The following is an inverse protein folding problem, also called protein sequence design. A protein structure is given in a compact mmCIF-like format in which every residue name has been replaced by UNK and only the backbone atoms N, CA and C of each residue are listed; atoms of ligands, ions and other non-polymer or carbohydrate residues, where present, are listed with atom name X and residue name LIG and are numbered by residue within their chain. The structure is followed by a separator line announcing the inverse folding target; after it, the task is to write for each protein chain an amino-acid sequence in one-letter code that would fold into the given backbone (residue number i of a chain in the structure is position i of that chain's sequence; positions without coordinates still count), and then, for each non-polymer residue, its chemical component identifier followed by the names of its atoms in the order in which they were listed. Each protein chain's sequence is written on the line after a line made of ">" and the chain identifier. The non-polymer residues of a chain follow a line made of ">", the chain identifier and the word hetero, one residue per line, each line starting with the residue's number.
data_IF_296830262226
#
_entry.id   IF_296830262226
#
_cell.length_a   1.000
_cell.length_b   1.000
_cell.length_c   1.000
_cell.angle_alpha   90.00
_cell.angle_beta   90.00
_cell.angle_gamma   90.00
#
_symmetry.space_group_name_H-M   'P 1'
#
loop_
_entity.id
_entity.type
_entity.pdbx_description
1 polymer ?
#
# COMPACT_ATOMS: atom_id res chain seq x y z
N UNK A 1 18.90 -8.71 -11.14
CA UNK A 1 17.43 -8.71 -10.23
C UNK A 1 16.50 -8.75 -11.41
N UNK A 2 15.81 -9.76 -11.32
CA UNK A 2 14.00 -9.40 -12.41
C UNK A 2 13.27 -8.24 -11.68
N UNK A 3 13.05 -7.23 -12.23
CA UNK A 3 12.48 -5.97 -11.49
C UNK A 3 10.82 -6.50 -12.03
N UNK A 4 9.58 -6.76 -11.68
CA UNK A 4 8.19 -6.47 -12.26
C UNK A 4 7.80 -5.35 -11.75
N UNK A 5 6.90 -5.23 -12.81
CA UNK A 5 6.10 -4.08 -13.13
C UNK A 5 4.30 -4.23 -12.21
N UNK A 6 3.41 -3.35 -12.08
CA UNK A 6 2.41 -3.73 -11.61
C UNK A 6 1.57 -4.30 -12.96
N UNK A 7 0.56 -5.15 -12.59
CA UNK A 7 -0.04 -5.61 -13.57
C UNK A 7 -1.37 -5.28 -13.35
N UNK A 8 -1.69 -3.75 -13.93
CA UNK A 8 -2.82 -3.04 -13.88
C UNK A 8 -4.68 -3.77 -14.33
N UNK A 9 -4.22 -4.82 -14.99
CA UNK A 9 -5.37 -5.95 -15.59
C UNK A 9 -5.40 -7.17 -14.37
N UNK A 10 -4.35 -7.41 -13.20
CA UNK A 10 -4.72 -8.14 -12.03
C UNK A 10 -3.75 -7.61 -11.13
N UNK A 11 -4.65 -6.98 -10.25
CA UNK A 11 -4.42 -5.63 -9.41
C UNK A 11 -5.12 -5.93 -8.24
N UNK A 12 -4.64 -4.99 -6.74
CA UNK A 12 -5.71 -4.60 -6.15
C UNK A 12 -6.65 -4.43 -6.66
N UNK A 13 -6.95 -3.33 -7.65
CA UNK A 13 -8.13 -2.20 -8.08
C UNK A 13 -9.08 -3.09 -8.88
N UNK A 14 -8.40 -4.22 -9.42
CA UNK A 14 -9.42 -5.54 -9.86
C UNK A 14 -10.38 -6.32 -9.34
N UNK A 15 -9.26 -6.96 -8.04
CA UNK A 15 -10.42 -7.33 -6.52
C UNK A 15 -11.56 -6.26 -6.77
N UNK A 16 -11.12 -5.07 -6.09
CA UNK A 16 -12.53 -4.26 -5.58
C UNK A 16 -13.36 -4.00 -6.45
N UNK A 17 -12.77 -4.17 -7.93
CA UNK A 17 -13.82 -4.23 -8.89
C UNK A 17 -15.12 -4.79 -9.25
N UNK A 18 -14.00 -6.34 -8.49
CA UNK A 18 -15.09 -7.57 -8.70
C UNK A 18 -16.16 -7.44 -7.56
N UNK A 19 -15.61 -6.98 -6.47
CA UNK A 19 -16.77 -7.03 -5.15
C UNK A 19 -17.67 -5.88 -5.79
N UNK A 20 -17.43 -4.12 -5.76
CA UNK A 20 -18.45 -3.86 -6.71
C UNK A 20 -19.40 -4.41 -7.41
N UNK A 21 -18.83 -4.91 -8.54
CA UNK A 21 -19.61 -6.07 -9.20
C UNK A 21 -20.66 -6.97 -9.05
N UNK A 22 -20.35 -7.60 -7.85
CA UNK A 22 -20.68 -8.62 -7.01
C UNK A 22 -21.55 -8.33 -6.79
N UNK A 23 -21.81 -7.20 -5.98
CA UNK A 23 -22.89 -6.35 -5.34
C UNK A 23 -23.49 -5.30 -5.62
N UNK A 24 -23.39 -5.72 -7.05
CA UNK A 24 -24.12 -4.42 -8.34
C UNK A 24 -23.88 -2.96 -8.42
N UNK A 25 -22.74 -3.04 -7.48
CA UNK A 25 -22.31 -1.19 -7.42
C UNK A 25 -21.74 -1.09 -8.90
N UNK A 26 -21.53 -0.04 -9.45
CA UNK A 26 -20.78 1.07 -10.48
C UNK A 26 -19.15 0.36 -10.50
N UNK A 27 -18.64 -0.19 -11.29
CA UNK A 27 -17.04 -0.43 -11.96
C UNK A 27 -16.71 0.42 -12.50
N UNK A 28 -14.94 1.03 -12.11
CA UNK A 28 -14.21 2.25 -12.53
C UNK A 28 -13.29 1.67 -13.81
N UNK A 29 -13.11 0.34 -13.33
CA UNK A 29 -11.83 -0.65 -13.80
C UNK A 29 -12.35 -1.90 -13.83
N UNK A 30 -11.12 -3.03 -15.00
CA UNK A 30 -11.80 -4.50 -15.31
C UNK A 30 -11.45 -5.14 -14.24
N UNK A 31 -12.17 -6.35 -13.93
CA UNK A 31 -12.48 -7.28 -12.13
C UNK A 31 -11.42 -8.28 -12.73
N UNK A 32 -10.91 -8.57 -11.71
CA UNK A 32 -9.98 -9.78 -11.69
C UNK A 32 -10.97 -11.61 -11.43
N UNK A 33 -10.39 -11.72 -12.53
CA UNK A 33 -10.95 -12.78 -13.17
C UNK A 33 -11.20 -14.20 -11.88
N UNK A 34 -10.09 -14.37 -11.30
CA UNK A 34 -9.85 -15.20 -10.42
C UNK A 34 -11.02 -14.84 -9.12
N UNK A 35 -11.32 -13.52 -9.07
CA UNK A 35 -12.43 -12.62 -7.29
C UNK A 35 -13.56 -13.30 -8.54
N UNK A 36 -13.71 -12.77 -9.35
CA UNK A 36 -15.15 -13.18 -10.11
C UNK A 36 -15.46 -14.31 -9.99
N UNK A 37 -15.09 -15.84 -9.93
CA UNK A 37 -14.73 -17.30 -9.94
C UNK A 37 -15.55 -17.32 -8.70
N UNK A 38 -14.51 -16.48 -7.60
CA UNK A 38 -14.53 -16.93 -6.13
C UNK A 38 -16.13 -16.12 -5.71
N UNK A 39 -16.27 -15.22 -6.31
CA UNK A 39 -17.63 -14.61 -5.68
C UNK A 39 -19.11 -14.95 -6.90
N UNK A 40 -19.09 -15.82 -7.67
CA UNK A 40 -20.05 -16.32 -8.15
C UNK A 40 -21.10 -17.51 -7.22
N UNK A 41 -20.40 -17.56 -6.27
CA UNK A 41 -21.37 -18.23 -4.73
C UNK A 41 -22.15 -17.74 -4.23
N UNK A 42 -23.33 -18.38 -3.61
CA UNK A 42 -24.00 -17.89 -2.82
C UNK A 42 -23.64 -17.62 -1.97
N UNK A 43 -23.26 -16.30 -1.25
CA UNK A 43 -22.56 -16.47 0.03
C UNK A 43 -23.93 -15.28 0.62
N UNK A 44 -24.17 -15.52 2.11
CA UNK A 44 -24.74 -14.67 2.65
C UNK A 44 -23.67 -13.32 2.84
N UNK A 45 -22.31 -13.80 3.24
CA UNK A 45 -21.15 -12.59 3.84
C UNK A 45 -20.36 -12.54 2.30
N UNK A 46 -19.40 -11.95 2.21
CA UNK A 46 -18.56 -11.63 1.85
C UNK A 46 -17.16 -10.80 2.56
N UNK A 47 -15.75 -11.05 3.04
CA UNK A 47 -15.75 -10.78 4.12
C UNK A 47 -14.07 -10.72 3.07
N UNK A 48 -13.02 -9.24 3.04
CA UNK A 48 -12.25 -9.20 2.56
C UNK A 48 -11.27 -8.29 4.02
N UNK A 49 -10.29 -9.00 3.83
CA UNK A 49 -9.37 -9.21 5.31
C UNK A 49 -8.22 -9.10 4.64
N UNK A 50 -7.75 -7.05 4.89
CA UNK A 50 -6.48 -7.47 3.99
C UNK A 50 -5.12 -7.23 5.69
N UNK A 51 -4.37 -8.00 5.45
CA UNK A 51 -3.20 -7.80 6.45
C UNK A 51 -2.16 -6.92 5.73
N UNK A 52 -2.12 -6.26 6.39
CA UNK A 52 -0.80 -5.36 5.76
C UNK A 52 0.88 -6.47 5.41
N UNK A 53 1.55 -5.85 4.24
CA UNK A 53 2.59 -6.69 4.16
C UNK A 53 2.67 -8.10 4.01
N UNK A 54 1.42 -9.20 4.29
CA UNK A 54 1.45 -10.25 4.08
C UNK A 54 1.40 -10.68 2.83
N UNK A 55 2.21 -10.05 1.85
CA UNK A 55 2.63 -10.90 0.56
C UNK A 55 3.32 -11.90 0.24
N UNK A 56 2.99 -12.93 -1.13
CA UNK A 56 3.43 -14.58 -0.77
C UNK A 56 4.90 -14.68 -0.92
N UNK A 57 5.97 -13.24 -1.04
CA UNK A 57 7.43 -13.90 -0.07
C UNK A 57 7.20 -14.58 1.98
N UNK A 58 6.68 -13.56 2.01
CA UNK A 58 6.53 -13.61 3.53
C UNK A 58 5.46 -15.08 4.11
N UNK A 59 4.33 -15.48 3.67
CA UNK A 59 3.72 -16.53 3.80
C UNK A 59 4.79 -17.46 3.30
N UNK A 60 5.35 -18.01 2.05
CA UNK A 60 6.22 -19.44 1.70
C UNK A 60 7.73 -19.03 2.58
N UNK A 61 8.01 -17.68 3.02
CA UNK A 61 8.85 -17.83 4.11
C UNK A 61 8.94 -18.49 5.54
N UNK A 62 7.68 -18.18 6.18
CA UNK A 62 7.47 -18.52 7.42
C UNK A 62 6.61 -19.28 7.61
N UNK A 63 5.53 -19.74 6.87
CA UNK A 63 4.60 -20.63 6.98
C UNK A 63 4.51 -22.24 6.30
N UNK A 64 3.99 -23.08 7.03
CA UNK A 64 4.33 -24.55 6.17
C UNK A 64 3.28 -24.86 5.43
N UNK A 65 4.14 -25.52 4.30
CA UNK A 65 3.39 -25.78 2.66
C UNK A 65 1.39 -26.54 3.22
N UNK A 66 1.51 -26.83 3.83
CA UNK A 66 0.41 -27.78 4.57
C UNK A 66 -0.44 -26.66 5.50
N UNK A 67 0.17 -25.55 5.87
CA UNK A 67 -0.50 -24.60 6.78
C UNK A 67 -1.97 -24.03 5.98
N UNK A 68 -2.75 -23.29 7.35
CA UNK A 68 -4.07 -23.15 6.69
C UNK A 68 -3.35 -22.02 5.84
N UNK A 69 -3.21 -20.91 6.01
CA UNK A 69 -3.42 -20.08 4.79
C UNK A 69 -2.57 -20.45 3.24
N UNK A 70 -1.48 -21.17 3.39
CA UNK A 70 -1.21 -21.93 1.94
C UNK A 70 -2.00 -22.80 1.45
N UNK A 71 -2.72 -23.86 1.88
CA UNK A 71 -3.66 -24.84 1.87
C UNK A 71 -4.68 -23.72 1.04
N UNK A 72 -5.38 -22.65 1.85
CA UNK A 72 -6.58 -21.75 0.70
C UNK A 72 -5.77 -20.94 -0.42
N UNK A 73 -5.03 -20.77 -0.83
CA UNK A 73 -3.98 -20.05 -1.23
C UNK A 73 -4.94 -20.25 -3.20
N UNK A 74 -5.88 -19.27 -3.42
CA UNK A 74 -6.09 -19.36 -4.40
C UNK A 74 -5.45 -19.31 -5.53
N UNK A 75 -4.70 -18.28 -5.37
CA UNK A 75 -3.70 -17.56 -6.65
C UNK A 75 -3.01 -16.56 -5.74
N UNK A 76 -1.78 -16.11 -7.26
CA UNK A 76 -1.40 -14.50 -6.37
C UNK A 76 -1.53 -13.29 -7.71
N UNK A 77 -1.69 -12.31 -6.93
CA UNK A 77 -1.78 -11.48 -8.44
C UNK A 77 -0.90 -10.32 -7.67
N UNK A 78 -1.17 -8.89 -8.25
CA UNK A 78 -0.10 -8.03 -7.89
C UNK A 78 -0.56 -6.54 -7.16
N UNK A 79 -0.02 -5.95 -6.46
CA UNK A 79 -0.23 -5.23 -6.23
C UNK A 79 -0.22 -3.93 -6.82
N UNK A 80 -0.75 -2.52 -6.41
CA UNK A 80 -0.35 -1.83 -7.55
C UNK A 80 1.36 -0.85 -7.40
N UNK A 81 1.16 0.05 -7.93
CA UNK A 81 2.60 0.91 -7.62
C UNK A 81 2.56 1.86 -7.57
N UNK A 82 2.62 2.95 -6.05
CA UNK A 82 3.96 1.81 -5.56
C UNK A 82 3.54 1.31 -4.71
N UNK A 83 4.01 -0.10 -4.56
CA UNK A 83 3.11 -0.58 -3.51
C UNK A 83 3.22 -0.61 -1.94
N UNK A 84 3.02 0.50 -1.54
CA UNK A 84 2.97 1.01 -0.09
C UNK A 84 1.10 0.97 0.12
N UNK A 85 1.35 1.08 1.45
CA UNK A 85 0.05 1.20 2.45
C UNK A 85 -1.38 2.07 1.95
N UNK A 86 -0.19 3.55 1.59
CA UNK A 86 -1.38 4.61 1.21
C UNK A 86 -1.86 4.57 -0.39
N UNK A 87 -0.97 3.79 -1.35
CA UNK A 87 -1.54 4.06 -2.66
C UNK A 87 -2.81 2.45 -2.62
N UNK A 88 -1.51 1.46 -1.76
CA UNK A 88 -2.67 0.24 -2.08
C UNK A 88 -4.20 -0.03 -1.22
N UNK A 89 -4.05 0.45 -0.12
CA UNK A 89 -4.84 0.38 0.67
C UNK A 89 -6.25 1.57 -0.13
N UNK A 90 -6.15 2.96 -0.30
CA UNK A 90 -6.80 3.55 -1.09
C UNK A 90 -7.33 3.03 -2.39
N UNK A 91 -6.14 2.50 -3.45
CA UNK A 91 -6.88 1.19 -4.48
C UNK A 91 -7.74 -0.06 -4.03
N UNK A 92 -8.24 -0.41 -3.01
CA UNK A 92 -8.98 -1.13 -2.47
C UNK A 92 -9.83 -0.12 -1.93
N UNK A 93 -10.02 0.53 -1.17
CA UNK A 93 -10.84 1.48 -0.75
C UNK A 93 -12.17 2.12 -1.47
N UNK A 94 -10.92 2.36 -2.60
CA UNK A 94 -11.49 3.01 -3.78
C UNK A 94 -12.20 2.84 -4.90
N UNK A 95 -11.92 1.16 -5.24
CA UNK A 95 -11.65 0.91 -6.42
C UNK A 95 -10.60 1.64 -7.69
N UNK A 96 -9.99 2.34 -7.60
CA UNK A 96 -9.73 3.45 -8.34
C UNK A 96 -7.97 2.97 -8.56
N UNK A 97 -7.54 2.93 -9.49
CA UNK A 97 -5.72 3.02 -9.48
C UNK A 97 -5.30 4.26 -9.08
N UNK A 98 -3.76 4.13 -8.41
CA UNK A 98 -3.24 5.71 -8.03
C UNK A 98 -3.16 6.68 -8.54
N UNK A 99 -2.70 6.30 -10.33
CA UNK A 99 -3.24 8.11 -10.82
C UNK A 99 -4.45 8.74 -10.60
N UNK A 100 -5.77 7.87 -10.48
CA UNK A 100 -7.11 8.24 -10.37
C UNK A 100 -7.11 8.86 -9.06
N UNK A 101 -6.87 8.12 -7.88
CA UNK A 101 -7.23 8.53 -6.51
C UNK A 101 -6.22 9.68 -6.42
N UNK A 102 -4.83 9.83 -7.01
CA UNK A 102 -3.78 10.79 -6.46
C UNK A 102 -3.23 10.30 -4.85
N UNK A 103 -3.61 9.46 -4.38
CA UNK A 103 -2.80 8.61 -2.87
C UNK A 103 -1.68 8.05 -3.60
N UNK A 104 -0.35 8.75 -3.52
CA UNK A 104 0.99 7.69 -4.13
C UNK A 104 1.75 7.23 -2.98
N UNK A 105 1.76 7.95 -1.68
CA UNK A 105 2.65 7.30 -0.93
C UNK A 105 2.41 8.16 0.35
N UNK A 106 3.60 7.47 1.41
CA UNK A 106 3.88 8.05 2.82
C UNK A 106 3.85 9.54 2.90
N UNK A 107 4.60 10.33 1.91
CA UNK A 107 5.18 11.59 1.96
C UNK A 107 4.44 11.97 0.44
N UNK A 108 3.60 12.97 0.80
CA UNK A 108 3.63 13.38 -0.69
C UNK A 108 3.76 15.18 -0.47
N UNK A 109 3.91 16.01 -1.84
CA UNK A 109 3.94 17.50 -2.36
C UNK A 109 2.84 17.35 -2.40
N UNK A 110 2.41 18.88 -1.90
CA UNK A 110 0.63 19.48 -2.13
C UNK A 110 0.97 20.67 -2.69
N UNK A 111 1.10 21.24 -3.84
CA UNK A 111 1.67 22.36 -4.21
C UNK A 111 0.50 23.88 -3.61
N UNK A 112 -0.25 23.20 -3.17
CA UNK A 112 -0.90 24.13 -2.27
C UNK A 112 -0.63 24.72 -1.22
N UNK A 113 0.20 23.56 -0.47
CA UNK A 113 0.51 23.89 0.70
C UNK A 113 2.10 24.33 0.47
N UNK A 114 2.66 23.94 -0.34
CA UNK A 114 4.07 24.27 -0.97
C UNK A 114 4.92 23.15 0.26
N UNK A 115 4.42 22.17 0.50
CA UNK A 115 5.16 21.61 1.16
C UNK A 115 4.92 19.73 0.87
N UNK A 116 5.76 18.69 1.52
CA UNK A 116 5.48 17.71 1.48
C UNK A 116 5.20 17.37 2.99
N UNK A 117 3.73 16.24 2.62
CA UNK A 117 2.84 16.28 4.22
C UNK A 117 2.88 14.50 3.88
N UNK A 118 3.62 14.52 5.02
CA UNK A 118 2.83 12.86 6.11
C UNK A 118 1.33 12.79 5.52
N UNK A 119 0.97 11.49 4.27
CA UNK A 119 -0.51 11.87 4.27
C UNK A 119 -1.42 11.26 5.21
N UNK A 120 -1.00 10.26 6.21
CA UNK A 120 -2.09 9.56 7.13
C UNK A 120 -2.60 10.17 8.69
N UNK A 121 -1.09 10.57 8.47
CA UNK A 121 -0.83 11.59 9.57
C UNK A 121 -1.50 12.97 9.81
N UNK A 122 -1.55 13.70 8.11
CA UNK A 122 -1.76 15.28 8.00
C UNK A 122 -1.23 16.19 8.88
N UNK A 123 0.22 15.63 9.03
CA UNK A 123 1.92 16.54 9.18
C UNK A 123 2.55 16.68 8.26
N UNK A 124 3.62 17.60 8.67
CA UNK A 124 4.51 17.90 7.97
C UNK A 124 5.67 16.39 7.51
N UNK A 125 6.76 16.50 6.55
CA UNK A 125 7.44 15.08 6.33
C UNK A 125 8.35 15.18 7.46
N UNK A 126 8.29 13.85 8.15
CA UNK A 126 10.08 13.84 8.99
C UNK A 126 11.41 14.60 8.55
N UNK A 127 11.77 15.72 9.11
CA UNK A 127 12.93 15.68 8.54
C UNK A 127 13.75 15.79 9.44
N UNK A 128 14.70 16.22 9.36
CA UNK A 128 15.95 16.14 10.28
C UNK A 128 16.95 18.19 9.65
N UNK A 129 17.68 18.46 11.08
CA UNK A 129 18.35 19.62 11.06
C UNK A 129 19.67 19.57 10.60
N UNK A 130 20.58 20.52 10.40
CA UNK A 130 22.09 20.47 9.98
C UNK A 130 23.11 19.84 10.84
N UNK A 131 22.24 19.36 12.22
CA UNK A 131 23.01 18.89 13.39
C UNK A 131 22.41 17.14 13.46
N UNK A 132 21.70 16.68 12.36
CA UNK A 132 20.62 15.40 12.81
C UNK A 132 19.56 15.41 13.63
N UNK A 133 19.18 16.65 14.38
CA UNK A 133 17.94 16.35 15.30
C UNK A 133 16.94 16.52 14.52
N UNK A 134 15.79 15.75 14.95
CA UNK A 134 14.57 15.55 14.32
C UNK A 134 13.84 17.01 14.62
N UNK A 135 13.15 17.58 13.34
CA UNK A 135 12.30 18.80 13.64
C UNK A 135 11.07 17.95 13.58
N UNK A 136 10.26 18.58 15.02
CA UNK A 136 8.64 17.69 15.03
C UNK A 136 8.33 18.38 14.01
N UNK A 137 7.50 17.04 13.31
CA UNK A 137 6.51 17.11 12.36
C UNK A 137 5.08 18.44 13.18
N UNK A 138 4.92 19.56 12.58
CA UNK A 138 3.43 20.58 12.38
C UNK A 138 2.72 20.01 11.81
N UNK A 139 1.34 19.80 12.10
CA UNK A 139 -0.27 20.01 11.56
C UNK A 139 0.01 20.30 10.16
N UNK A 140 -0.40 19.35 9.25
CA UNK A 140 0.05 19.78 7.55
C UNK A 140 -1.14 21.32 7.20
N UNK A 141 -1.90 21.18 8.01
CA UNK A 141 -3.51 22.15 7.50
C UNK A 141 -4.68 21.75 8.31
N UNK A 142 -5.63 23.00 9.29
CA UNK A 142 -6.54 22.66 9.93
C UNK A 142 -7.15 21.75 8.98
N UNK A 143 -7.16 21.28 8.06
CA UNK A 143 -7.92 20.43 7.27
C UNK A 143 -7.22 19.30 6.72
N UNK A 144 -7.89 17.59 6.63
CA UNK A 144 -7.24 16.51 6.02
C UNK A 144 -6.50 16.86 4.43
N UNK A 145 -5.30 17.03 4.16
CA UNK A 145 -4.73 17.67 2.84
C UNK A 145 -5.11 16.42 2.06
N UNK A 146 -4.55 15.12 1.87
CA UNK A 146 -5.14 14.32 1.07
C UNK A 146 -6.77 14.12 0.56
N UNK A 147 -7.99 14.39 1.73
CA UNK A 147 -8.97 14.19 1.23
C UNK A 147 -9.60 15.50 1.05
N UNK A 148 -8.78 16.14 1.21
CA UNK A 148 -9.25 18.15 0.85
C UNK A 148 -9.02 18.17 -0.81
N UNK A 149 -8.23 17.38 -1.36
CA UNK A 149 -7.53 18.03 -2.93
C UNK A 149 -7.21 16.63 -3.66
N UNK A 150 -7.36 15.38 -2.95
CA UNK A 150 -7.74 14.31 -3.75
C UNK A 150 -8.53 12.86 -3.10
N UNK A 151 -10.20 13.87 -3.20
CA UNK A 151 -11.24 13.37 -2.47
C UNK A 151 -11.51 12.03 -3.47
N UNK A 152 -12.20 11.00 -3.31
CA UNK A 152 -12.72 9.44 -3.63
C UNK A 152 -13.51 8.93 -2.42
N UNK A 153 -14.50 8.51 -3.42
CA UNK A 153 -15.59 7.75 -2.60
C UNK A 153 -15.35 6.27 -2.56
N UNK A 154 -15.58 5.98 -1.34
CA UNK A 154 -15.13 4.38 -0.96
C UNK A 154 -16.22 3.06 -1.10
N UNK A 155 -15.29 2.29 -1.59
CA UNK A 155 -16.20 1.14 -1.96
C UNK A 155 -17.90 0.52 -0.87
N UNK A 156 -18.05 0.80 0.46
CA UNK A 156 -18.97 0.65 0.81
C UNK A 156 -19.77 1.48 0.91
N UNK A 157 -19.53 2.90 0.58
CA UNK A 157 -20.37 3.80 -0.07
C UNK A 157 -21.13 3.65 -1.02
N UNK A 158 -20.28 3.18 -2.21
CA UNK A 158 -20.78 3.01 -3.56
C UNK A 158 -21.46 1.41 -3.77
N UNK A 159 -21.47 1.05 -2.52
CA UNK A 159 -21.65 -0.53 -2.44
C UNK A 159 -23.56 -0.36 -1.83
N UNK A 160 -23.32 0.63 -0.98
CA UNK A 160 -24.90 0.92 0.11
C UNK A 160 -25.54 2.16 -1.01
N UNK A 161 -25.03 2.99 -1.97
CA UNK A 161 -25.92 3.83 -2.25
C UNK A 161 -26.57 2.43 -3.74
N UNK A 162 -25.93 1.75 -4.03
CA UNK A 162 -26.32 0.45 -5.00
C UNK A 162 -27.49 -0.29 -4.27
N UNK A 163 -27.84 -0.39 -2.68
CA UNK A 163 -28.90 -0.83 -2.23
C UNK A 163 -28.40 -1.96 -2.01
N UNK A 164 -26.88 -2.49 -1.51
CA UNK A 164 -26.39 -3.23 -0.96
C UNK A 164 -25.93 -3.09 0.63
N UNK A 165 -25.65 -3.91 1.28
CA UNK A 165 -25.12 -3.38 2.78
C UNK A 165 -23.69 -3.90 2.81
N UNK A 166 -23.13 -2.79 3.27
CA UNK A 166 -21.05 -2.72 3.32
C UNK A 166 -20.93 -1.83 4.75
N UNK A 167 -19.59 -2.59 5.55
CA UNK A 167 -19.47 -2.22 6.82
C UNK A 167 -17.80 -2.33 6.36
N UNK A 168 -17.09 -1.68 7.64
CA UNK A 168 -15.66 -1.35 7.03
C UNK A 168 -15.69 -1.96 9.45
N UNK A 169 -14.39 -2.53 9.28
CA UNK A 169 -14.24 -3.34 10.28
C UNK A 169 -12.96 -2.80 10.49
N UNK A 170 -11.95 -1.80 11.08
CA UNK A 170 -10.69 -1.70 11.10
C UNK A 170 -10.48 -0.26 12.38
N UNK A 171 -9.40 0.05 12.66
CA UNK A 171 -8.71 0.71 13.09
C UNK A 171 -9.23 2.13 13.30
N UNK A 172 -9.31 2.72 11.64
CA UNK A 172 -9.38 3.87 11.58
C UNK A 172 -10.76 4.43 11.21
N UNK A 173 -11.85 3.38 11.45
CA UNK A 173 -13.07 3.54 11.13
C UNK A 173 -13.93 2.90 11.96
N UNK A 174 -15.37 4.15 12.36
CA UNK A 174 -16.08 3.47 13.11
C UNK A 174 -16.61 1.99 13.34
N UNK A 175 -16.50 1.77 14.45
CA UNK A 175 -16.48 1.78 16.08
C UNK A 175 -15.51 1.90 16.59
N UNK A 176 -13.90 2.06 15.51
CA UNK A 176 -12.49 2.33 16.25
C UNK A 176 -12.31 1.18 16.88
N UNK A 177 -12.00 -0.53 16.37
CA UNK A 177 -11.62 -1.66 17.05
C UNK A 177 -10.37 -1.30 17.13
N UNK A 178 -9.32 -1.76 18.10
CA UNK A 178 -8.29 -1.72 18.85
C UNK A 178 -7.27 -2.83 18.67
N UNK A 179 -7.41 -3.67 18.58
CA UNK A 179 -6.85 -4.80 17.83
C UNK A 179 -7.34 -5.80 17.30
N UNK A 180 -6.61 -6.80 16.69
CA UNK A 180 -7.11 -7.43 15.86
C UNK A 180 -8.18 -8.72 16.24
N UNK A 181 -8.31 -9.05 17.57
CA UNK A 181 -9.30 -9.91 18.69
C UNK A 181 -10.58 -9.08 18.25
N UNK A 182 -10.86 -8.10 17.89
CA UNK A 182 -11.85 -6.59 18.39
C UNK A 182 -12.33 -6.20 16.78
N UNK A 183 -11.35 -6.52 16.26
CA UNK A 183 -11.36 -6.43 14.43
C UNK A 183 -12.23 -7.85 14.37
N UNK A 184 -11.76 -8.49 14.38
CA UNK A 184 -12.32 -10.43 13.79
C UNK A 184 -13.83 -10.68 14.73
N UNK A 185 -13.45 -10.39 16.19
CA UNK A 185 -14.65 -10.24 16.53
C UNK A 185 -16.22 -9.37 15.97
N UNK A 186 -15.72 -8.34 15.89
CA UNK A 186 -16.96 -7.04 14.73
C UNK A 186 -17.28 -7.95 13.37
N UNK A 187 -16.13 -8.80 12.50
CA UNK A 187 -16.90 -9.42 11.42
C UNK A 187 -17.76 -10.46 12.15
N UNK A 188 -17.61 -10.90 13.01
CA UNK A 188 -17.96 -12.39 13.06
C UNK A 188 -19.80 -11.85 13.57
N UNK A 189 -19.70 -10.71 14.35
CA UNK A 189 -21.01 -10.19 14.80
C UNK A 189 -21.99 -9.79 13.73
N UNK A 190 -21.21 -8.59 12.89
CA UNK A 190 -21.51 -8.40 11.66
C UNK A 190 -22.19 -9.35 10.52
N UNK A 191 -21.23 -10.84 10.38
CA UNK A 191 -21.79 -11.80 10.00
C UNK A 191 -22.70 -12.70 10.08
N UNK A 192 -23.50 -12.45 11.77
CA UNK A 192 -24.53 -13.24 12.16
C UNK A 192 -26.03 -12.26 12.32
N UNK A 193 -25.90 -11.19 11.65
CA UNK A 193 -26.97 -10.12 11.12
C UNK A 193 -27.65 -11.13 9.72
N UNK A 194 -28.70 -10.64 9.66
CA UNK A 194 -29.19 -10.89 8.83
C UNK A 194 -29.24 -10.41 7.45
N UNK A 195 -29.62 -10.63 6.39
CA UNK A 195 -29.00 -10.54 4.81
C UNK A 195 -27.74 -10.31 4.00
N UNK A 196 -27.75 -10.08 3.05
CA UNK A 196 -26.12 -10.51 2.28
C UNK A 196 -25.38 -8.94 2.46
N UNK A 197 -24.13 -9.13 2.77
CA UNK A 197 -23.45 -8.54 3.04
C UNK A 197 -21.90 -8.02 2.77
N UNK A 198 -21.31 -6.95 2.42
CA UNK A 198 -19.48 -7.18 2.25
C UNK A 198 -19.20 -6.13 3.65
N UNK A 199 -17.70 -6.91 4.00
CA UNK A 199 -17.30 -6.36 5.24
C UNK A 199 -15.76 -6.34 4.41
N UNK A 200 -15.22 -5.12 4.73
CA UNK A 200 -13.70 -4.90 4.61
C UNK A 200 -12.94 -4.57 5.80
N UNK A 201 -12.28 -5.30 5.90
CA UNK A 201 -11.47 -5.58 7.28
C UNK A 201 -9.98 -5.11 6.83
N UNK A 202 -9.31 -4.61 7.58
CA UNK A 202 -7.58 -4.28 7.78
C UNK A 202 -6.90 -4.49 9.29
N UNK A 203 -6.44 -5.19 9.18
CA UNK A 203 -5.09 -5.47 10.52
C UNK A 203 -3.07 -4.54 9.77
N UNK A 204 -2.72 -4.19 10.19
CA UNK A 204 -1.44 -3.25 10.22
C UNK A 204 -0.16 -4.09 10.17
N UNK A 205 -0.30 -5.50 10.45
CA UNK A 205 0.50 -6.85 10.71
C UNK A 205 0.01 -7.51 9.67
N UNK A 206 1.73 -7.92 9.00
CA UNK A 206 3.05 -8.06 10.06
C UNK A 206 3.75 -7.03 9.70
N UNK A 207 3.28 -5.83 8.60
CA UNK A 207 3.99 -4.55 7.90
C UNK A 207 4.84 -4.05 9.53
N UNK A 208 4.04 -3.66 10.47
CA UNK A 208 4.99 -3.07 11.70
C UNK A 208 5.63 -3.49 12.15
N UNK A 209 5.62 -4.80 12.45
CA UNK A 209 7.00 -5.68 12.88
C UNK A 209 7.92 -5.97 11.87
N UNK A 210 7.67 -6.04 10.53
CA UNK A 210 8.50 -6.22 9.67
C UNK A 210 9.51 -4.56 9.10
N UNK A 211 8.87 -3.61 9.63
CA UNK A 211 9.29 -2.43 9.89
C UNK A 211 10.66 -2.32 11.12
N UNK A 212 9.83 -3.06 11.84
CA UNK A 212 10.66 -2.90 13.24
C UNK A 212 12.06 -3.93 13.48
N UNK A 213 11.72 -5.08 13.17
CA UNK A 213 13.08 -6.67 13.50
C UNK A 213 13.29 -6.78 11.97
N UNK A 214 12.52 -6.31 10.91
CA UNK A 214 12.57 -6.82 9.26
C UNK A 214 12.01 -8.11 9.21
N UNK A 215 11.93 -8.33 7.88
CA UNK A 215 10.81 -8.87 7.69
C UNK A 215 11.46 -11.08 7.59
N UNK A 216 12.71 -11.16 7.85
CA UNK A 216 13.54 -12.55 8.14
C UNK A 216 13.67 -12.41 9.42
N UNK A 217 13.24 -11.84 10.33
CA UNK A 217 13.43 -12.19 11.90
C UNK A 217 12.49 -13.33 12.28
N UNK A 218 13.27 -13.84 13.34
CA UNK A 218 12.41 -14.36 14.21
C UNK A 218 10.95 -14.15 14.60
N UNK A 219 11.31 -12.73 15.35
CA UNK A 219 10.18 -12.02 15.70
C UNK A 219 8.50 -12.03 14.64
N UNK A 220 9.24 -11.53 13.52
CA UNK A 220 8.19 -12.05 11.98
C UNK A 220 7.65 -13.25 12.13
N UNK A 221 9.09 -14.66 12.02
CA UNK A 221 8.05 -15.90 11.99
C UNK A 221 7.26 -16.06 12.71
N UNK A 222 7.38 -16.04 14.09
CA UNK A 222 6.79 -16.16 15.25
C UNK A 222 5.46 -15.31 15.78
N UNK A 223 5.36 -14.26 15.10
CA UNK A 223 4.02 -13.42 14.50
C UNK A 223 3.29 -14.15 13.67
N UNK A 224 3.62 -14.61 12.48
CA UNK A 224 3.35 -15.17 11.09
C UNK A 224 2.37 -16.52 11.29
N UNK A 225 2.66 -17.17 12.43
CA UNK A 225 2.44 -18.46 13.04
C UNK A 225 1.32 -18.18 13.56
N UNK A 226 1.47 -16.95 14.72
CA UNK A 226 0.34 -16.55 15.66
C UNK A 226 -0.90 -15.94 14.64
N UNK A 227 -0.70 -15.36 13.67
CA UNK A 227 -1.62 -14.80 12.80
C UNK A 227 -2.30 -16.05 11.88
N UNK A 228 -1.72 -16.72 11.59
CA UNK A 228 -2.18 -17.83 10.73
C UNK A 228 -3.02 -18.56 11.80
N UNK A 229 -2.71 -19.17 12.90
CA UNK A 229 -3.80 -19.93 13.95
C UNK A 229 -4.71 -18.82 14.28
N UNK A 230 -5.00 -17.62 14.15
CA UNK A 230 -5.47 -16.64 14.96
C UNK A 230 -6.53 -16.65 13.48
N UNK A 231 -6.49 -16.87 12.72
CA UNK A 231 -7.46 -16.54 11.40
C UNK A 231 -7.52 -17.89 10.75
N UNK A 232 -7.45 -18.72 11.43
CA UNK A 232 -7.79 -20.19 11.36
C UNK A 232 -9.00 -20.73 12.35
N UNK A 233 -8.67 -19.90 13.58
CA UNK A 233 -9.68 -19.83 14.93
C UNK A 233 -10.97 -19.15 14.07
N UNK A 234 -10.83 -18.32 13.87
CA UNK A 234 -11.58 -17.15 13.86
C UNK A 234 -12.90 -17.78 12.18
N UNK A 235 -12.30 -18.32 11.27
CA UNK A 235 -12.57 -18.46 9.71
C UNK A 235 -13.75 -19.95 10.48
N UNK A 236 -13.36 -20.86 11.67
CA UNK A 236 -14.06 -21.93 12.20
C UNK A 236 -15.37 -21.00 13.08
N UNK A 237 -15.30 -19.87 13.17
CA UNK A 237 -16.73 -19.47 13.76
C UNK A 237 -17.56 -18.65 12.65
N UNK A 238 -16.99 -18.76 11.14
CA UNK A 238 -17.94 -17.64 10.59
C UNK A 238 -18.98 -19.37 9.71
N UNK A 239 -20.09 -18.65 8.90
CA UNK A 239 -20.93 -19.14 8.51
C UNK A 239 -21.80 -18.66 6.96
N UNK A 240 -21.99 -19.50 5.84
CA UNK A 240 -22.49 -18.67 5.09
C UNK A 240 -21.96 -18.05 4.67
N UNK A 241 -20.37 -17.98 3.97
CA UNK A 241 -19.59 -16.38 4.16
C UNK A 241 -18.64 -17.18 3.20
N UNK A 242 -17.59 -16.22 2.29
CA UNK A 242 -16.69 -16.12 1.33
C UNK A 242 -15.33 -15.28 2.50
N UNK A 243 -14.73 -15.72 3.15
CA UNK A 243 -13.63 -15.13 3.62
C UNK A 243 -12.05 -14.90 2.78
N UNK A 244 -12.74 -13.76 2.13
CA UNK A 244 -11.04 -13.83 1.13
C UNK A 244 -9.86 -12.68 1.91
N UNK A 245 -8.60 -13.04 2.02
CA UNK A 245 -7.35 -12.80 3.09
C UNK A 245 -6.19 -12.62 1.55
N UNK A 246 -6.09 -11.34 1.87
CA UNK A 246 -5.03 -10.76 1.13
C UNK A 246 -3.84 -9.72 1.50
N UNK A 247 -3.04 -8.79 1.12
CA UNK A 247 -2.24 -8.02 1.59
C UNK A 247 -2.32 -6.84 0.42
N UNK A 248 -1.87 -5.44 0.87
CA UNK A 248 -1.48 -4.40 0.39
C UNK A 248 -0.65 -4.85 -0.79
N UNK A 249 0.70 -4.86 -0.25
CA UNK A 249 1.99 -5.31 -0.56
C UNK A 249 2.48 -6.63 0.40
N UNK A 250 3.65 -6.79 -0.23
CA UNK A 250 4.66 -7.33 0.59
C UNK A 250 6.20 -6.91 0.72
N UNK A 251 7.22 -7.00 1.37
CA UNK A 251 7.67 -6.24 2.43
C UNK A 251 8.97 -6.78 1.88
N UNK A 252 10.41 -6.39 1.93
CA UNK A 252 11.91 -6.66 1.87
C UNK A 252 12.67 -6.44 2.59
N UNK A 253 13.95 -7.37 3.01
CA UNK A 253 15.64 -6.85 4.23
C UNK A 253 15.83 -5.79 3.29
N UNK A 254 16.33 -4.53 3.80
CA UNK A 254 16.51 -3.21 2.89
C UNK A 254 17.89 -2.77 3.50
N UNK A 255 18.90 -2.25 2.65
CA UNK A 255 20.18 -1.20 3.06
C UNK A 255 19.65 0.35 3.21
N UNK A 256 19.78 0.63 4.16
CA UNK A 256 19.32 1.89 4.37
C UNK A 256 20.21 2.82 3.99
N UNK A 257 20.12 3.97 3.21
CA UNK A 257 20.44 5.29 3.24
C UNK A 257 19.89 6.61 3.63
N UNK A 258 20.55 7.53 4.23
CA UNK A 258 20.39 9.00 4.48
C UNK A 258 20.60 9.80 3.18
N UNK A 259 19.38 10.68 3.18
CA UNK A 259 19.87 11.37 1.86
C UNK A 259 20.31 12.45 2.04
N UNK A 260 20.66 12.93 3.18
CA UNK A 260 21.38 13.83 3.84
C UNK A 260 22.42 13.67 3.46
N UNK A 261 23.38 12.40 3.57
CA UNK A 261 24.85 11.99 3.38
C UNK A 261 25.10 12.12 1.79
N UNK A 262 24.28 12.55 1.24
CA UNK A 262 24.59 12.73 -0.60
C UNK A 262 24.81 14.38 -0.72
N UNK A 263 25.40 15.14 -0.53
CA UNK A 263 25.44 16.36 -0.74
C UNK A 263 25.58 16.63 -2.52
N UNK A 264 26.40 15.81 -2.64
CA UNK A 264 25.97 16.19 -4.57
C UNK A 264 24.36 16.13 -5.19
N UNK A 265 23.57 15.06 -4.23
CA UNK A 265 22.58 14.78 -4.77
C UNK A 265 21.66 16.33 -3.99
N UNK A 266 21.77 16.71 -2.80
CA UNK A 266 20.50 17.33 -2.06
C UNK A 266 21.00 18.79 -2.39
N UNK A 267 22.16 19.29 -3.11
CA UNK A 267 22.21 20.66 -3.34
C UNK A 267 21.46 20.49 -4.86
N UNK A 268 20.87 19.60 -5.45
CA UNK A 268 20.13 19.95 -6.49
C UNK A 268 18.91 20.29 -6.46
N UNK A 269 18.30 19.49 -4.95
CA UNK A 269 17.07 19.69 -4.95
C UNK A 269 16.44 20.50 -4.47
N UNK A 270 15.23 21.31 -4.54
CA UNK A 270 14.25 21.92 -4.12
C UNK A 270 13.63 21.90 -2.75
N UNK A 271 13.30 21.03 -2.29
CA UNK A 271 12.53 20.15 -1.39
C UNK A 271 13.46 18.74 -1.27
N UNK A 272 13.00 17.88 0.40
CA UNK A 272 13.33 16.42 0.19
C UNK A 272 12.14 15.95 -0.51
N UNK A 273 13.01 14.74 -1.49
CA UNK A 273 12.29 14.04 -1.52
C UNK A 273 10.85 13.31 -1.47
N UNK A 274 9.69 12.86 -1.84
CA UNK A 274 8.13 12.49 -1.63
C UNK A 274 8.21 10.99 -2.53
N UNK A 275 7.08 10.70 -2.01
CA UNK A 275 6.39 9.40 -1.92
C UNK A 275 6.86 8.58 -0.95
N UNK A 276 8.19 7.32 -1.59
CA UNK A 276 8.23 6.70 -0.52
C UNK A 276 10.19 6.50 -0.55
N UNK A 277 10.52 6.01 0.49
CA UNK A 277 11.74 5.74 0.73
C UNK A 277 12.86 4.67 -0.49
N UNK A 278 11.39 3.91 -0.92
CA UNK A 278 12.33 2.87 -2.00
C UNK A 278 11.33 3.54 -3.69
N UNK A 279 10.73 4.32 -3.62
CA UNK A 279 10.15 5.36 -5.11
C UNK A 279 10.16 6.89 -4.46
N UNK A 280 11.45 7.29 -4.95
CA UNK A 280 11.79 8.52 -4.06
C UNK A 280 10.85 9.61 -5.54
N UNK A 281 10.37 10.65 -5.55
CA UNK A 281 9.81 12.14 -6.24
C UNK A 281 10.80 13.08 -5.58
N UNK A 282 11.75 13.29 -6.61
CA UNK A 282 12.64 14.82 -6.64
C UNK A 282 11.91 15.76 -7.55
N UNK A 283 12.05 16.88 -6.66
CA UNK A 283 11.90 18.18 -7.56
C UNK A 283 13.42 18.93 -7.77
N UNK A 284 14.03 19.45 -8.91
CA UNK A 284 15.38 19.73 -9.24
C UNK A 284 15.44 20.82 -9.25
N UNK A 285 16.43 21.66 -8.70
CA UNK A 285 16.54 22.87 -9.51
C UNK A 285 16.65 22.92 -10.95
N UNK A 286 16.40 24.07 -11.70
CA UNK A 286 16.56 24.00 -12.94
C UNK A 286 17.88 23.95 -13.38
N UNK A 287 18.95 24.64 -13.02
CA UNK A 287 20.21 24.75 -13.05
C UNK A 287 20.73 23.42 -12.84
N UNK A 288 20.33 22.40 -12.23
CA UNK A 288 20.21 20.70 -12.20
C UNK A 288 19.66 20.02 -12.89
N UNK A 289 18.66 19.97 -13.78
CA UNK A 289 17.51 19.16 -14.26
C UNK A 289 18.67 18.47 -15.38
N UNK A 290 19.37 19.02 -15.93
CA UNK A 290 20.18 18.03 -16.81
C UNK A 290 21.40 17.06 -16.48
N UNK A 291 21.99 18.08 -15.60
CA UNK A 291 22.95 16.95 -14.60
C UNK A 291 22.57 16.02 -13.67
N UNK A 292 21.22 15.96 -12.95
CA UNK A 292 20.56 15.22 -12.04
C UNK A 292 20.60 13.78 -12.19
N UNK A 293 20.50 13.31 -13.28
CA UNK A 293 20.31 11.96 -13.45
C UNK A 293 22.08 10.98 -13.69
N UNK A 294 23.20 11.91 -14.06
CA UNK A 294 24.22 12.06 -13.77
C UNK A 294 24.85 11.71 -12.84
N UNK A 295 24.33 12.31 -12.06
CA UNK A 295 25.01 12.57 -10.52
C UNK A 295 24.00 11.49 -9.73
N UNK A 296 22.49 10.98 -9.78
CA UNK A 296 22.11 10.18 -8.94
C UNK A 296 22.67 8.86 -9.50
N UNK A 297 22.93 8.58 -10.88
CA UNK A 297 23.46 6.96 -11.44
C UNK A 297 24.61 6.87 -10.85
N UNK A 298 25.78 7.90 -10.71
CA UNK A 298 27.17 7.58 -10.43
C UNK A 298 26.88 7.30 -8.76
N UNK A 299 26.01 7.57 -7.94
CA UNK A 299 26.17 7.15 -6.81
C UNK A 299 25.22 6.04 -6.63
N UNK A 300 24.11 5.57 -7.07
CA UNK A 300 23.32 4.53 -6.65
C UNK A 300 23.31 3.57 -7.59
N UNK A 301 24.23 3.88 -9.16
CA UNK A 301 24.59 2.89 -10.06
C UNK A 301 23.01 1.98 -10.35
N UNK A 302 22.98 0.78 -10.70
CA UNK A 302 21.90 -0.12 -11.16
C UNK A 302 21.04 -0.67 -10.06
N UNK A 303 21.07 0.12 -9.18
CA UNK A 303 19.83 0.04 -7.76
C UNK A 303 18.62 0.52 -7.96
N UNK A 304 18.75 1.53 -8.49
CA UNK A 304 17.26 2.66 -8.89
C UNK A 304 17.31 2.99 -10.50
N UNK A 305 15.90 2.71 -10.87
CA UNK A 305 15.61 3.04 -12.20
C UNK A 305 15.24 4.54 -11.82
N UNK A 306 15.93 5.45 -12.41
CA UNK A 306 15.45 6.73 -12.91
C UNK A 306 14.74 6.87 -14.10
N UNK A 307 13.86 7.92 -13.61
CA UNK A 307 12.23 7.99 -14.48
C UNK A 307 12.56 9.86 -14.83
N UNK A 308 12.08 10.43 -15.68
CA UNK A 308 11.60 11.60 -15.70
C UNK A 308 10.15 11.53 -15.48
N UNK A 309 9.67 12.68 -15.15
CA UNK A 309 8.33 13.01 -14.91
C UNK A 309 7.39 12.47 -16.06
N UNK A 310 8.04 12.88 -17.35
CA UNK A 310 7.23 12.42 -18.65
C UNK A 310 7.07 10.40 -19.21
N UNK A 311 8.20 10.01 -18.68
CA UNK A 311 8.38 9.19 -18.79
C UNK A 311 7.39 7.90 -17.48
N UNK A 312 7.38 8.49 -16.72
CA UNK A 312 6.32 7.89 -15.67
C UNK A 312 4.74 7.85 -15.83
N UNK A 313 4.20 8.91 -16.63
CA UNK A 313 3.15 9.19 -16.97
C UNK A 313 2.63 8.36 -18.71
N UNK A 314 3.62 8.61 -19.20
CA UNK A 314 3.54 8.19 -20.10
C UNK A 314 3.72 6.56 -19.83
N UNK A 315 4.83 5.98 -19.39
CA UNK A 315 4.51 4.63 -19.25
C UNK A 315 3.20 4.05 -18.19
N UNK A 316 2.36 5.11 -17.68
CA UNK A 316 1.02 5.02 -16.93
C UNK A 316 1.83 3.99 -15.41
N UNK A 317 2.65 4.34 -14.67
CA UNK A 317 3.05 3.64 -13.96
C UNK A 317 2.28 3.60 -13.07
N UNK A 318 1.53 4.34 -12.75
CA UNK A 318 0.08 4.63 -11.54
C UNK A 318 -0.62 3.83 -12.04
N UNK A 319 -0.96 3.93 -12.88
CA UNK A 319 -1.93 3.07 -13.10
C UNK A 319 -2.38 3.58 -14.79
N UNK A 320 -3.38 2.75 -15.09
CA UNK A 320 -4.51 2.78 -16.57
C UNK A 320 -5.63 3.31 -16.75
N UNK A 321 -5.76 4.07 -15.60
CA UNK A 321 -7.10 4.64 -15.25
C UNK A 321 -6.48 6.17 -15.80
N UNK A 322 -8.28 7.02 -15.66
CA UNK A 322 -7.67 8.56 -15.99
C UNK A 322 -7.25 9.66 -15.11
N UNK A 323 -5.78 9.93 -15.17
CA UNK A 323 -5.25 10.35 -14.58
C UNK A 323 -6.11 12.04 -13.81
N UNK A 324 -5.30 12.08 -12.71
CA UNK A 324 -6.27 12.58 -11.53
C UNK A 324 -5.69 13.91 -12.13
N UNK A 325 -6.02 15.06 -12.03
CA UNK A 325 -5.60 16.65 -12.65
C UNK A 325 -4.46 17.13 -11.94
N UNK A 326 -4.37 16.70 -10.74
CA UNK A 326 -3.08 17.17 -9.86
C UNK A 326 -2.04 16.13 -9.87
N UNK A 327 -2.16 15.30 -10.75
CA UNK A 327 -1.13 14.22 -10.60
C UNK A 327 0.28 14.82 -10.79
N UNK A 328 0.20 15.21 -11.74
CA UNK A 328 1.66 15.91 -12.17
C UNK A 328 2.46 17.15 -11.42
N UNK A 329 1.36 17.54 -10.68
CA UNK A 329 2.32 18.43 -9.74
C UNK A 329 2.39 18.16 -8.74
N UNK A 330 2.02 17.05 -8.04
CA UNK A 330 2.24 16.55 -6.95
C UNK A 330 3.75 15.30 -7.06
N UNK A 331 4.25 15.27 -8.03
CA UNK A 331 4.82 14.14 -8.62
C UNK A 331 6.18 15.24 -9.02
N UNK A 332 7.60 15.03 -8.53
CA UNK A 332 8.93 15.58 -9.16
C UNK A 332 9.01 15.68 -10.56
N UNK A 333 10.22 16.34 -10.98
CA UNK A 333 11.10 16.11 -12.35
C UNK A 333 11.54 14.72 -12.67
N UNK A 334 11.73 13.92 -11.33
CA UNK A 334 12.05 12.76 -11.90
C UNK A 334 11.58 11.57 -10.53
N UNK A 335 11.29 10.62 -10.60
CA UNK A 335 10.95 9.79 -10.01
C UNK A 335 12.26 8.19 -10.10
N UNK A 336 12.80 7.80 -9.25
CA UNK A 336 13.82 6.79 -9.05
C UNK A 336 12.99 5.76 -7.92
N UNK A 337 13.56 4.58 -8.50
CA UNK A 337 12.17 3.46 -8.40
C UNK A 337 13.68 2.04 -7.70
N UNK A 338 13.57 1.66 -6.84
CA UNK A 338 14.29 0.73 -6.28
C UNK A 338 14.04 -0.51 -6.50
N UNK A 339 14.80 -1.41 -7.60
CA UNK A 339 15.01 -2.95 -8.47
C UNK A 339 15.57 -4.17 -7.44
N UNK A 340 16.65 -3.15 -6.41
CA UNK A 340 17.21 -3.85 -5.72
C UNK A 340 17.14 -3.89 -3.64
N UNK A 341 17.60 -4.04 -3.16
CA UNK A 341 18.04 -3.97 -1.66
C UNK A 341 17.95 -2.70 -1.21
N UNK A 342 18.07 -1.57 -2.04
CA UNK A 342 18.72 -0.02 -1.02
C UNK A 342 17.44 0.82 -1.13
N UNK A 343 17.15 1.51 0.13
CA UNK A 343 15.95 2.61 0.55
C UNK A 343 17.16 3.67 1.00
N UNK A 344 15.82 4.89 0.34
CA UNK A 344 16.98 6.25 0.93
C UNK A 344 15.60 6.84 1.60
N UNK A 345 16.38 7.03 2.93
CA UNK A 345 15.23 8.15 3.64
C UNK A 345 15.47 9.65 4.18
N UNK A 346 14.75 10.33 4.41
CA UNK A 346 14.83 11.36 4.83
C UNK A 346 15.58 11.87 6.12
N UNK A 347 16.00 11.01 6.84
CA UNK A 347 16.42 11.28 8.14
C UNK A 347 17.36 9.88 8.48
N UNK A 348 18.47 9.97 9.21
CA UNK A 348 19.30 9.04 9.84
C UNK A 348 18.60 8.19 10.56
N UNK A 349 17.40 8.65 11.40
CA UNK A 349 16.62 8.28 12.85
C UNK A 349 15.85 6.74 12.00
N UNK A 350 15.45 7.02 10.48
CA UNK A 350 14.39 5.99 10.45
C UNK A 350 15.20 5.30 9.54
N UNK A 351 16.10 5.56 8.84
CA UNK A 351 17.60 4.77 8.44
C UNK A 351 18.05 4.24 8.75
N UNK A 352 18.10 4.25 9.87
CA UNK A 352 18.54 3.39 11.56
C UNK A 352 17.75 2.14 12.03
N UNK A 353 16.44 2.56 11.95
CA UNK A 353 15.43 2.08 12.42
C UNK A 353 14.60 1.40 11.72
N UNK A 354 14.30 0.92 10.48
CA UNK A 354 13.35 0.40 9.41
C UNK A 354 14.23 -0.65 8.74
N UNK A 355 15.12 -1.79 9.37
CA UNK A 355 15.25 -2.96 8.51
C UNK A 355 14.84 -3.77 7.49
N UNK A 356 13.53 -3.11 7.08
CA UNK A 356 12.89 -3.84 6.36
C UNK A 356 11.93 -2.24 5.41
N UNK A 357 11.72 -2.93 4.47
CA UNK A 357 11.21 -1.89 3.77
C UNK A 357 10.13 -2.14 1.89
N UNK A 358 9.47 -1.69 1.79
CA UNK A 358 8.17 -1.61 0.33
C UNK A 358 8.44 -0.63 -0.64
N UNK A 359 7.31 -0.44 -1.61
CA UNK A 359 7.22 0.35 -2.50
C UNK A 359 7.97 0.52 -3.36
N UNK A 360 9.08 -0.50 -3.78
CA UNK A 360 9.62 -0.46 -4.91
C UNK A 360 9.22 -1.62 -6.09
N UNK A 361 10.09 -2.39 -6.64
CA UNK A 361 9.52 -3.10 -8.26
C UNK A 361 10.28 -4.40 -8.28
N UNK A 362 10.26 -4.83 -7.06
CA UNK A 362 10.85 -6.09 -6.55
C UNK A 362 9.78 -7.31 -6.76
N UNK A 363 9.96 -8.73 -6.98
CA UNK A 363 8.75 -9.60 -7.01
C UNK A 363 8.32 -9.53 -5.66
N UNK A 364 9.18 -9.76 -4.32
CA UNK A 364 8.55 -9.40 -2.88
C UNK A 364 7.82 -8.09 -2.64
N UNK A 365 7.84 -7.37 -3.10
CA UNK A 365 7.29 -6.08 -2.79
C UNK A 365 5.76 -6.21 -3.33
N UNK A 366 6.00 -6.52 -4.96
CA UNK A 366 4.38 -6.73 -5.40
C UNK A 366 3.68 -7.70 -5.59
N UNK A 367 4.21 -9.00 -5.39
CA UNK A 367 3.06 -10.23 -5.43
C UNK A 367 2.71 -10.75 -4.50
N UNK A 368 1.19 -10.56 -4.38
CA UNK A 368 0.62 -10.56 -3.26
C UNK A 368 -0.41 -11.88 -3.09
N UNK A 369 -0.93 -12.28 -2.12
CA UNK A 369 -1.47 -13.27 -2.17
C UNK A 369 -3.51 -13.30 -1.87
N UNK A 370 -3.82 -14.22 -3.21
CA UNK A 370 -5.41 -14.41 -2.44
C UNK A 370 -5.74 -15.66 -1.85
N UNK A 371 -6.10 -15.61 -0.96
CA UNK A 371 -6.71 -17.00 -0.06
C UNK A 371 -8.19 -16.50 -0.30
N UNK A 372 -8.73 -17.56 0.00
CA UNK A 372 -10.22 -17.97 -0.23
C UNK A 372 -10.56 -19.42 0.85
N UNK A 373 -11.18 -18.97 1.63
CA UNK A 373 -11.91 -20.04 2.52
C UNK A 373 -13.63 -20.08 2.73
N UNK A 374 -14.16 -20.85 1.72
CA UNK A 374 -15.47 -21.33 1.73
C UNK A 374 -16.35 -21.46 2.84
N UNK A 375 -17.27 -21.13 3.27
CA UNK A 375 -17.44 -21.35 5.38
C UNK A 375 -19.32 -21.50 5.39
#
# INVERSE_FOLDING_TARGET
>A
MDFVKSYYNNCLVNLSNSILKAFGAETTAPTLEMADKLLDGSYKNVVLLLMDAMGVAAIEKHLVPDGFLRSHLAGSFSSVFPPTTVAATTSVMSGLYPNEHGWLGWDMFFPELEKNVTVFLNCDQLVEDENGDIIEPEPAAEYHAAFRYFPYKNVIDKINEAGGKAYFSMPFMEPYPKDLDSILKRVEDLCAEPGNKFIYSYWNQPDTTMHEYGPDSDTVHELMILLEKRLEEFSSNLKDTLLLITADHGHMTSINHCITDYPEITKCLLRMPSVEPRALSFFVKDEYKEEFPGIFRSTFKDKFILLTKEEVISQKLFGTGKDNPRLRDSIGDYLAISVADESIFATHKEASLMPGGHAGLTKAELEIPLIAVHL
#
